data_IF_021828009535
#
_entry.id   IF_021828009535
#
_cell.length_a   1.000
_cell.length_b   1.000
_cell.length_c   1.000
_cell.angle_alpha   90.00
_cell.angle_beta   90.00
_cell.angle_gamma   90.00
#
_symmetry.space_group_name_H-M   'P 1'
#
loop_
_entity.id
_entity.type
_entity.pdbx_description
1 polymer ?
#
# COMPACT_ATOMS: atom_id res chain seq x y z
N UNK A 1 -15.77 39.94 10.81
CA UNK A 1 -16.77 39.35 9.89
C UNK A 1 -15.85 37.65 10.17
N UNK A 2 -16.65 36.81 9.81
CA UNK A 2 -15.86 35.39 10.24
C UNK A 2 -15.77 35.21 8.45
N UNK A 3 -14.21 34.26 8.33
CA UNK A 3 -13.90 33.92 7.73
C UNK A 3 -13.76 32.59 8.26
N UNK A 4 -14.75 31.72 8.28
CA UNK A 4 -14.49 30.04 8.52
C UNK A 4 -14.65 29.28 7.12
N UNK A 5 -13.34 28.34 7.69
CA UNK A 5 -12.99 27.71 6.17
C UNK A 5 -12.00 26.74 6.83
N UNK A 6 -12.08 26.69 8.23
CA UNK A 6 -10.84 25.47 8.67
C UNK A 6 -11.66 24.04 7.74
N UNK A 7 -11.52 23.55 6.91
CA UNK A 7 -11.71 22.42 6.33
C UNK A 7 -10.88 21.22 7.20
N UNK A 8 -10.89 21.07 8.50
CA UNK A 8 -9.93 20.37 9.10
C UNK A 8 -10.79 19.10 8.78
N UNK A 9 -10.94 18.09 7.82
CA UNK A 9 -11.06 17.35 7.89
C UNK A 9 -11.60 16.41 9.39
N UNK A 10 -12.20 16.50 10.14
CA UNK A 10 -12.25 15.79 11.92
C UNK A 10 -12.09 14.66 11.81
N UNK A 11 -10.81 14.25 11.33
CA UNK A 11 -11.18 12.19 11.17
C UNK A 11 -11.51 11.83 12.60
N UNK A 12 -12.72 11.04 12.55
CA UNK A 12 -13.57 10.43 13.70
C UNK A 12 -12.73 9.44 14.45
N UNK A 13 -11.47 8.80 14.01
CA UNK A 13 -10.53 8.07 14.30
C UNK A 13 -9.49 9.06 15.38
N UNK A 14 -9.36 8.41 16.52
CA UNK A 14 -8.94 8.91 17.75
C UNK A 14 -7.73 9.10 17.30
N UNK A 15 -6.77 10.18 17.30
CA UNK A 15 -5.26 10.45 17.59
C UNK A 15 -4.48 9.44 17.51
N UNK A 16 -4.43 8.08 18.31
CA UNK A 16 -4.21 6.99 18.59
C UNK A 16 -4.30 6.45 17.63
N UNK A 17 -5.60 5.40 17.23
CA UNK A 17 -6.04 5.29 16.02
C UNK A 17 -5.21 5.23 14.63
N UNK A 18 -5.30 7.10 14.25
CA UNK A 18 -4.57 7.58 13.17
C UNK A 18 -2.73 7.13 12.90
N UNK A 19 -2.02 7.00 14.69
CA UNK A 19 -0.88 6.81 14.62
C UNK A 19 -0.57 5.47 14.42
N UNK A 20 -1.50 4.58 15.14
CA UNK A 20 -1.43 2.92 14.60
C UNK A 20 -1.69 2.52 13.47
N UNK A 21 -2.14 3.07 12.88
CA UNK A 21 -2.99 2.87 11.61
C UNK A 21 -1.53 3.20 10.38
N UNK A 22 -1.03 4.47 10.61
CA UNK A 22 0.02 4.82 9.74
C UNK A 22 1.37 3.67 9.80
N UNK A 23 1.79 3.71 11.01
CA UNK A 23 2.70 2.98 11.61
C UNK A 23 2.72 1.39 11.13
N UNK A 24 1.67 0.65 10.66
CA UNK A 24 0.67 -0.24 10.65
C UNK A 24 1.35 -0.15 8.81
N UNK A 25 1.32 0.80 8.12
CA UNK A 25 0.94 1.56 6.65
C UNK A 25 2.75 0.60 6.37
N UNK A 26 3.30 2.02 7.41
CA UNK A 26 4.74 1.65 7.02
C UNK A 26 5.37 0.77 7.51
N UNK A 27 4.84 -0.28 8.26
CA UNK A 27 5.76 -1.65 8.59
C UNK A 27 5.49 -2.33 7.42
N UNK A 28 4.02 -2.43 6.95
CA UNK A 28 4.14 -3.23 5.98
C UNK A 28 4.86 -2.70 4.89
N UNK A 29 4.84 -1.74 4.58
CA UNK A 29 6.12 -1.31 3.29
C UNK A 29 7.25 -1.61 3.82
N UNK A 30 7.84 -1.43 4.77
CA UNK A 30 8.93 -1.52 4.93
C UNK A 30 9.49 -3.29 4.67
N UNK A 31 8.25 -4.42 5.40
CA UNK A 31 8.20 -5.51 4.84
C UNK A 31 8.35 -6.19 3.64
N UNK A 32 7.45 -5.75 2.93
CA UNK A 32 6.94 -5.51 1.28
C UNK A 32 8.36 -5.26 0.81
N UNK A 33 8.74 -3.82 1.03
CA UNK A 33 10.25 -3.94 0.16
C UNK A 33 11.40 -4.64 0.35
N UNK A 34 11.14 -5.41 1.87
CA UNK A 34 12.52 -6.36 2.41
C UNK A 34 12.25 -7.60 1.47
N UNK A 35 10.96 -8.21 1.23
CA UNK A 35 10.66 -9.38 0.66
C UNK A 35 11.06 -9.04 -0.65
N UNK A 36 10.49 -7.73 -1.35
CA UNK A 36 11.21 -7.74 -2.38
C UNK A 36 12.37 -7.65 -3.00
N UNK A 37 13.33 -6.85 -1.78
CA UNK A 37 14.50 -6.79 -2.13
C UNK A 37 15.08 -8.42 -1.97
N UNK A 38 15.03 -9.16 -1.12
CA UNK A 38 15.32 -10.77 -1.15
C UNK A 38 14.82 -11.47 -2.39
N UNK A 39 13.56 -11.49 -2.64
CA UNK A 39 12.52 -12.52 -3.65
C UNK A 39 12.48 -11.60 -4.75
N UNK A 40 12.71 -10.08 -4.92
CA UNK A 40 12.30 -9.59 -6.35
C UNK A 40 12.79 -10.12 -7.31
N UNK A 41 13.76 -10.59 -7.36
CA UNK A 41 14.34 -11.15 -8.86
C UNK A 41 13.49 -12.03 -9.00
N UNK A 42 12.86 -12.87 -8.55
CA UNK A 42 12.10 -14.07 -8.82
C UNK A 42 10.85 -13.83 -9.24
N UNK A 43 10.12 -12.42 -8.52
CA UNK A 43 8.63 -11.97 -8.24
C UNK A 43 8.83 -11.31 -10.08
N UNK A 44 9.92 -10.24 -10.24
CA UNK A 44 9.61 -9.19 -10.99
C UNK A 44 10.76 -9.63 -12.08
N UNK A 45 11.10 -11.02 -13.11
CA UNK A 45 11.79 -11.55 -13.82
C UNK A 45 11.21 -10.87 -15.09
N UNK A 46 11.46 -9.98 -16.11
CA UNK A 46 11.13 -9.60 -17.06
C UNK A 46 11.25 -10.98 -18.32
N UNK A 47 12.11 -11.93 -18.11
CA UNK A 47 11.91 -13.26 -18.87
C UNK A 47 10.82 -14.02 -18.90
N UNK A 48 10.26 -14.04 -17.82
CA UNK A 48 8.69 -14.85 -17.24
C UNK A 48 7.67 -14.13 -17.42
N UNK A 49 6.88 -13.39 -18.23
CA UNK A 49 6.04 -12.57 -18.18
C UNK A 49 5.09 -13.13 -17.60
N UNK A 50 4.53 -14.72 -17.75
CA UNK A 50 3.66 -15.55 -17.11
C UNK A 50 3.62 -15.79 -15.42
N UNK A 51 4.71 -15.53 -14.97
CA UNK A 51 5.04 -15.34 -13.52
C UNK A 51 4.78 -14.03 -12.73
N UNK A 52 5.07 -12.97 -13.72
CA UNK A 52 4.64 -11.80 -13.23
C UNK A 52 3.27 -11.43 -13.85
N UNK A 53 2.39 -11.73 -14.47
CA UNK A 53 0.76 -11.83 -14.55
C UNK A 53 0.21 -12.41 -13.42
N UNK A 54 0.56 -13.55 -12.89
CA UNK A 54 -0.02 -14.27 -11.98
C UNK A 54 0.73 -13.62 -10.60
N UNK A 55 1.87 -13.23 -9.99
CA UNK A 55 1.67 -12.21 -8.94
C UNK A 55 0.63 -10.92 -9.45
N UNK A 56 0.78 -9.97 -10.56
CA UNK A 56 -0.66 -8.93 -10.59
C UNK A 56 -1.77 -9.49 -10.07
N UNK A 57 -2.08 -11.00 -10.39
CA UNK A 57 -3.29 -11.31 -10.55
C UNK A 57 -3.46 -11.85 -8.52
N UNK A 58 -2.77 -12.46 -8.63
CA UNK A 58 -2.63 -13.13 -7.21
C UNK A 58 -2.42 -11.99 -6.37
N UNK A 59 -1.81 -10.86 -6.32
CA UNK A 59 -1.61 -9.21 -5.81
C UNK A 59 -3.07 -9.00 -5.23
N UNK A 60 -3.72 -8.93 -5.96
CA UNK A 60 -5.33 -8.27 -6.29
C UNK A 60 -6.17 -8.97 -4.83
N UNK A 61 -6.44 -10.25 -4.98
CA UNK A 61 -7.25 -11.19 -3.68
C UNK A 61 -6.09 -10.75 -2.43
N UNK A 62 -5.09 -10.87 -2.37
CA UNK A 62 -3.94 -10.82 -1.11
C UNK A 62 -3.98 -9.32 -0.38
N UNK A 63 -4.06 -8.50 -1.40
CA UNK A 63 -4.38 -7.18 -0.90
C UNK A 63 -5.59 -6.76 -0.26
N UNK A 64 -6.67 -6.98 -0.76
CA UNK A 64 -7.99 -7.07 -0.65
C UNK A 64 -7.89 -7.42 0.46
N UNK A 65 -7.75 -9.24 0.77
CA UNK A 65 -8.11 -9.68 2.32
C UNK A 65 -6.89 -9.10 3.38
N UNK A 66 -5.68 -8.50 2.80
CA UNK A 66 -5.46 -7.80 3.97
C UNK A 66 -5.76 -6.41 4.19
N UNK A 67 -6.60 -5.95 3.47
CA UNK A 67 -7.53 -4.34 3.97
C UNK A 67 -8.64 -4.80 4.82
N UNK A 68 -9.27 -6.04 4.35
CA UNK A 68 -10.53 -6.30 4.81
C UNK A 68 -10.21 -7.06 6.34
N UNK A 69 -8.79 -7.82 6.19
CA UNK A 69 -8.20 -8.04 7.72
C UNK A 69 -7.91 -7.27 8.36
N UNK A 70 -7.25 -6.09 8.48
CA UNK A 70 -6.78 -4.79 9.04
C UNK A 70 -8.19 -4.18 9.62
N UNK A 71 -9.45 -3.93 8.46
CA UNK A 71 -10.44 -3.32 8.82
C UNK A 71 -11.28 -3.90 10.05
N UNK A 72 -11.24 -5.33 9.79
CA UNK A 72 -11.73 -6.09 10.49
C UNK A 72 -11.50 -5.97 11.97
N UNK A 73 -9.79 -6.24 12.36
CA UNK A 73 -9.16 -6.27 13.67
C UNK A 73 -8.90 -5.35 14.07
N UNK A 74 -9.50 -3.75 13.23
CA UNK A 74 -9.98 -2.52 14.21
C UNK A 74 -10.94 -1.94 14.61
N UNK A 75 -12.01 -3.06 13.46
CA UNK A 75 -13.83 -2.50 14.46
C UNK A 75 -13.81 -1.41 13.26
N UNK A 76 -13.72 -1.15 12.41
CA UNK A 76 -13.76 0.00 11.38
C UNK A 76 -14.69 -0.32 10.87
N UNK A 77 -15.95 0.98 10.93
CA UNK A 77 -17.04 0.51 10.22
C UNK A 77 -17.30 2.07 9.54
N UNK A 78 -17.95 2.04 8.02
CA UNK A 78 -18.12 2.81 7.28
C UNK A 78 -17.16 4.06 6.78
N UNK A 79 -17.35 5.12 7.42
CA UNK A 79 -16.23 5.90 7.21
C UNK A 79 -14.69 6.32 7.44
N UNK A 80 -14.89 5.67 8.84
CA UNK A 80 -13.38 5.13 9.55
C UNK A 80 -12.79 4.77 8.95
N UNK A 81 -13.48 3.86 8.07
CA UNK A 81 -12.50 2.71 7.23
C UNK A 81 -12.06 3.30 5.67
N UNK A 82 -13.05 4.14 5.22
CA UNK A 82 -12.28 5.11 4.02
C UNK A 82 -10.86 5.66 4.70
N UNK A 83 -10.93 6.56 5.91
CA UNK A 83 -10.26 7.34 6.61
C UNK A 83 -8.87 6.16 6.99
N UNK A 84 -9.11 5.34 7.45
CA UNK A 84 -8.15 4.29 7.74
C UNK A 84 -7.51 3.51 6.43
N UNK A 85 -7.97 3.10 5.33
CA UNK A 85 -7.57 2.56 4.21
C UNK A 85 -6.42 3.68 3.54
N UNK A 86 -6.89 5.35 3.59
CA UNK A 86 -5.85 6.30 3.16
C UNK A 86 -4.77 6.43 4.14
N UNK A 87 -4.79 5.88 5.51
CA UNK A 87 -3.79 6.28 6.21
C UNK A 87 -3.29 4.88 6.59
N UNK A 88 -3.43 4.07 6.20
CA UNK A 88 -2.75 2.60 5.67
C UNK A 88 -1.53 2.67 4.74
N UNK A 89 -2.37 3.18 3.65
CA UNK A 89 -1.59 2.90 2.24
C UNK A 89 -0.51 4.41 2.27
N UNK A 90 -0.67 5.78 2.92
CA UNK A 90 -0.27 7.02 2.62
C UNK A 90 1.33 6.74 2.85
N UNK A 91 1.87 6.23 3.95
CA UNK A 91 2.86 6.15 4.63
C UNK A 91 3.02 5.09 3.80
N UNK A 92 3.24 3.99 3.26
CA UNK A 92 3.72 3.13 2.54
C UNK A 92 3.90 3.80 1.15
N UNK A 93 3.13 4.54 0.58
CA UNK A 93 3.29 5.47 -0.56
C UNK A 93 4.34 6.22 -1.11
N UNK A 94 4.57 6.78 0.33
CA UNK A 94 6.26 7.74 0.92
C UNK A 94 7.49 6.70 0.46
N UNK A 95 7.20 5.75 1.58
CA UNK A 95 8.02 5.22 1.29
C UNK A 95 8.55 4.62 0.01
N UNK A 96 7.86 3.99 -0.69
CA UNK A 96 7.68 3.38 -1.62
C UNK A 96 8.04 4.15 -2.88
N UNK A 97 7.50 5.24 -2.53
CA UNK A 97 8.35 6.84 -3.73
C UNK A 97 9.55 6.33 -4.14
N UNK A 98 10.37 6.61 -2.53
CA UNK A 98 11.51 6.96 -2.28
C UNK A 98 12.71 5.53 -2.83
N UNK A 99 12.11 4.40 -2.31
CA UNK A 99 12.65 3.16 -2.55
C UNK A 99 12.67 2.73 -4.62
N UNK A 100 11.32 2.92 -4.86
CA UNK A 100 11.56 3.56 -6.43
C UNK A 100 12.41 4.37 -7.12
N UNK A 101 12.64 5.48 -6.71
CA UNK A 101 13.24 6.72 -6.64
C UNK A 101 14.92 6.02 -6.99
N UNK A 102 15.04 5.38 -5.98
CA UNK A 102 16.32 4.93 -5.33
C UNK A 102 16.73 3.09 -6.04
N UNK A 103 16.15 2.67 -7.05
CA UNK A 103 15.25 1.29 -7.15
C UNK A 103 16.64 0.90 -7.24
N UNK A 104 17.64 0.95 -8.25
CA UNK A 104 19.20 0.30 -8.52
C UNK A 104 19.50 -0.02 -7.26
N UNK A 105 19.74 1.26 -5.62
CA UNK A 105 20.00 0.98 -4.56
C UNK A 105 19.70 0.18 -3.88
N UNK A 106 18.03 0.12 -3.84
CA UNK A 106 17.53 -0.47 -2.60
C UNK A 106 17.07 -1.87 -3.25
N UNK A 107 17.20 -2.19 -4.50
CA UNK A 107 16.67 -3.12 -4.92
C UNK A 107 17.95 -3.65 -6.35
N UNK A 108 19.16 -3.88 -5.58
CA UNK A 108 20.40 -4.33 -6.40
C UNK A 108 20.66 -5.40 -7.61
N UNK A 109 19.29 -6.13 -6.29
CA UNK A 109 19.27 -7.83 -7.16
C UNK A 109 18.31 -7.99 -8.24
N UNK A 110 17.19 -6.83 -8.53
CA UNK A 110 16.42 -6.77 -9.75
C UNK A 110 17.14 -6.02 -10.97
N UNK A 111 16.50 -6.41 -11.76
CA UNK A 111 16.93 -5.65 -13.09
C UNK A 111 16.01 -4.05 -13.85
N UNK A 112 16.99 -3.18 -13.82
CA UNK A 112 15.94 -2.23 -13.95
C UNK A 112 15.02 -2.06 -14.67
N UNK A 113 14.71 -3.34 -15.78
CA UNK A 113 13.60 -3.27 -16.60
C UNK A 113 12.50 -3.42 -15.94
N UNK A 114 12.77 -4.39 -14.86
CA UNK A 114 11.46 -4.42 -13.72
C UNK A 114 11.27 -3.11 -13.09
N UNK A 115 11.68 -2.05 -13.06
CA UNK A 115 11.36 -0.93 -12.21
C UNK A 115 9.78 -0.58 -12.47
N UNK A 116 9.79 -0.67 -13.87
CA UNK A 116 7.88 -0.11 -14.27
C UNK A 116 7.21 -1.52 -14.42
N UNK A 117 7.52 -2.46 -13.54
CA UNK A 117 6.88 -3.75 -13.64
C UNK A 117 6.31 -3.65 -11.87
N UNK A 118 7.59 -3.50 -11.01
CA UNK A 118 7.41 -2.58 -9.84
C UNK A 118 6.29 -1.85 -9.26
N UNK A 119 7.08 -0.64 -9.83
CA UNK A 119 5.81 0.52 -9.17
C UNK A 119 4.33 0.54 -10.24
N UNK A 120 4.08 -0.48 -11.40
CA UNK A 120 2.93 -1.02 -11.55
C UNK A 120 1.83 -1.40 -10.32
N UNK A 121 3.17 -3.09 -9.94
CA UNK A 121 2.48 -3.70 -8.81
C UNK A 121 1.95 -2.93 -7.67
N UNK A 122 2.60 -2.20 -7.15
CA UNK A 122 2.90 -0.90 -6.47
C UNK A 122 1.04 -0.39 -6.10
N UNK A 123 0.97 0.34 -7.15
CA UNK A 123 0.05 1.04 -7.57
C UNK A 123 -1.27 0.43 -7.76
N UNK A 124 -0.70 -1.14 -8.47
CA UNK A 124 -2.43 -1.79 -8.12
C UNK A 124 -2.52 -2.10 -6.46
N UNK A 125 -1.81 -2.57 -6.17
CA UNK A 125 -1.64 -3.18 -4.91
C UNK A 125 -2.69 -1.86 -3.72
N UNK A 126 -1.91 -0.80 -3.45
CA UNK A 126 -2.52 0.37 -3.07
C UNK A 126 -4.29 0.55 -3.81
N UNK A 127 -4.66 0.45 -5.46
CA UNK A 127 -5.43 0.52 -5.63
C UNK A 127 -6.22 -0.40 -5.10
N UNK A 128 -6.18 -1.60 -4.55
CA UNK A 128 -7.01 -2.54 -4.44
C UNK A 128 -7.47 -2.33 -3.38
N UNK A 129 -6.27 -1.46 -2.34
CA UNK A 129 -6.61 -1.31 -0.61
C UNK A 129 -7.39 -0.40 -0.65
N UNK A 130 -7.21 0.70 -1.20
CA UNK A 130 -8.13 1.87 -1.54
C UNK A 130 -10.28 1.57 -1.77
N UNK A 131 -9.81 0.58 -2.97
CA UNK A 131 -11.17 0.21 -3.44
C UNK A 131 -12.01 -0.64 -2.50
N UNK A 132 -10.79 -1.56 -1.76
CA UNK A 132 -11.29 -2.38 -0.83
C UNK A 132 -12.03 -1.55 0.55
N UNK A 133 -10.68 -0.29 0.62
CA UNK A 133 -11.50 0.64 2.25
C UNK A 133 -13.07 1.41 1.64
N UNK A 134 -13.38 1.47 0.52
CA UNK A 134 -14.66 2.44 -0.67
C UNK A 134 -15.57 1.62 -0.48
N UNK A 135 -15.55 0.21 -0.90
CA UNK A 135 -16.41 -0.71 -1.67
C UNK A 135 -17.13 -2.06 -0.59
N UNK A 136 -16.32 -2.55 0.79
CA UNK A 136 -16.48 -2.70 1.71
C UNK A 136 -17.83 -2.48 2.77
N UNK A 137 -18.67 -2.59 2.14
CA UNK A 137 -19.80 -2.38 3.33
C UNK A 137 -19.64 -3.37 4.97
#
# INVERSE_FOLDING_TARGET
MATGSQVFVRSRLSTSETRVLLGIGLAIALVAGLVFRIVGHLVLDPSNPVVVAAIFVLTIPLMWGLAVAVFRWRGLDGVERREGAVLLVVPGMLVDAVSTALFSVVYPNMSLAAAGLFGGLLLLAYATVLVAGFLSR
#
